data_IF_479038600856
#
_entry.id   IF_479038600856
#
_cell.length_a   1.000
_cell.length_b   1.000
_cell.length_c   1.000
_cell.angle_alpha   90.00
_cell.angle_beta   90.00
_cell.angle_gamma   90.00
#
_symmetry.space_group_name_H-M   'P 1'
#
loop_
_entity.id
_entity.type
_entity.pdbx_description
1 polymer ?
#
# COMPACT_ATOMS: atom_id res chain seq x y z
N UNK A 1 19.76 1.02 0.16
CA UNK A 1 20.33 -0.36 0.56
C UNK A 1 18.59 -0.83 0.50
N UNK A 2 17.67 -1.47 0.02
CA UNK A 2 16.83 -2.46 0.36
C UNK A 2 16.99 -4.18 0.08
N UNK A 3 18.13 -4.10 0.66
CA UNK A 3 18.69 -6.07 0.28
C UNK A 3 18.35 -6.27 2.60
N UNK A 4 18.39 -5.80 3.06
CA UNK A 4 17.97 -5.88 4.44
C UNK A 4 15.92 -6.14 4.64
N UNK A 5 15.24 -6.08 3.83
CA UNK A 5 13.71 -6.25 3.98
C UNK A 5 13.25 -5.82 5.62
N UNK A 6 14.43 -4.80 5.72
CA UNK A 6 13.69 -4.17 7.22
C UNK A 6 12.24 -3.77 7.26
N UNK A 7 12.07 -2.82 5.99
CA UNK A 7 10.85 -2.47 5.83
C UNK A 7 9.49 -3.19 5.97
N UNK A 8 9.66 -4.60 5.44
CA UNK A 8 8.82 -6.06 5.63
C UNK A 8 9.15 -6.21 7.00
N UNK A 9 10.05 -6.90 7.90
CA UNK A 9 9.47 -6.93 8.66
C UNK A 9 8.95 -5.76 10.06
N UNK A 10 9.39 -4.55 10.08
CA UNK A 10 8.74 -3.50 10.76
C UNK A 10 6.72 -3.41 10.16
N UNK A 11 6.73 -3.72 8.84
CA UNK A 11 5.07 -4.47 8.45
C UNK A 11 4.69 -5.53 8.83
N UNK A 12 5.37 -6.29 9.23
CA UNK A 12 4.53 -7.63 9.41
C UNK A 12 4.72 -7.41 11.36
N UNK A 13 5.09 -7.16 11.78
CA UNK A 13 5.17 -6.88 13.08
C UNK A 13 4.26 -5.79 13.14
N UNK A 14 3.98 -4.70 12.89
CA UNK A 14 2.85 -3.85 13.23
C UNK A 14 1.67 -4.14 12.51
N UNK A 15 1.74 -5.32 11.61
CA UNK A 15 0.12 -6.12 11.77
C UNK A 15 -0.13 -7.00 12.27
N UNK A 16 1.16 -7.38 12.47
CA UNK A 16 0.73 -8.45 14.15
C UNK A 16 0.24 -7.82 15.14
N UNK A 17 0.75 -6.67 15.58
CA UNK A 17 0.26 -5.63 16.61
C UNK A 17 -1.37 -5.68 16.23
N UNK A 18 -1.65 -4.77 15.10
CA UNK A 18 -2.75 -4.96 14.44
C UNK A 18 -3.63 -5.83 15.06
N UNK A 19 -3.57 -6.92 14.37
CA UNK A 19 -4.22 -8.29 14.30
C UNK A 19 -4.54 -8.49 15.86
N UNK A 20 -3.68 -8.58 16.45
CA UNK A 20 -3.47 -8.37 18.49
C UNK A 20 -4.71 -7.60 18.60
N UNK A 21 -4.56 -6.14 18.72
CA UNK A 21 -5.75 -5.32 19.07
C UNK A 21 -6.83 -5.45 18.97
N UNK A 22 -7.22 -5.80 17.42
CA UNK A 22 -8.34 -6.50 16.86
C UNK A 22 -9.07 -7.39 17.63
N UNK A 23 -8.13 -8.39 17.45
CA UNK A 23 -8.88 -9.74 17.83
C UNK A 23 -8.75 -9.60 19.62
N UNK A 24 -7.94 -8.80 20.42
CA UNK A 24 -8.54 -8.57 21.86
C UNK A 24 -9.82 -7.78 21.97
N UNK A 25 -9.84 -6.59 20.98
CA UNK A 25 -11.06 -6.08 21.24
C UNK A 25 -12.52 -6.68 20.21
N UNK A 26 -12.57 -7.82 19.62
CA UNK A 26 -13.65 -8.36 19.51
C UNK A 26 -13.64 -9.71 20.30
N UNK A 27 -12.29 -9.93 21.16
CA UNK A 27 -12.61 -10.99 22.36
C UNK A 27 -13.61 -10.25 23.29
N UNK A 28 -12.99 -9.12 23.42
CA UNK A 28 -13.81 -8.49 25.21
C UNK A 28 -15.13 -7.95 24.70
N UNK A 29 -15.52 -7.59 23.24
CA UNK A 29 -16.76 -7.19 22.83
C UNK A 29 -17.69 -8.60 22.84
N UNK A 30 -17.11 -9.90 22.34
CA UNK A 30 -17.68 -11.17 21.71
C UNK A 30 -18.46 -10.49 20.38
N UNK A 31 -17.94 -9.79 19.63
CA UNK A 31 -18.26 -9.65 18.40
C UNK A 31 -17.08 -9.05 17.50
N UNK A 32 -17.19 -9.43 16.16
CA UNK A 32 -16.29 -8.84 15.14
C UNK A 32 -17.00 -7.32 14.94
N UNK A 33 -15.90 -6.29 15.25
CA UNK A 33 -16.66 -4.88 14.67
C UNK A 33 -17.13 -5.33 13.35
N UNK A 34 -18.46 -4.21 13.14
CA UNK A 34 -18.97 -4.18 12.04
C UNK A 34 -18.36 -3.10 11.80
N UNK A 35 -18.11 -2.99 9.62
CA UNK A 35 -17.43 -1.50 9.76
C UNK A 35 -17.78 -0.29 9.52
N UNK A 36 -19.32 -0.43 9.93
CA UNK A 36 -20.13 0.79 10.09
C UNK A 36 -19.31 1.30 11.66
N UNK A 37 -19.27 0.54 11.90
CA UNK A 37 -19.03 1.03 14.00
C UNK A 37 -18.12 1.91 13.75
N UNK A 38 -17.91 2.51 15.19
CA UNK A 38 -16.90 3.53 15.31
C UNK A 38 -15.45 2.94 14.74
N UNK A 39 -15.45 2.09 15.96
CA UNK A 39 -14.04 1.43 16.08
C UNK A 39 -13.89 0.49 14.41
N UNK A 40 -14.68 -0.08 13.76
CA UNK A 40 -14.62 -0.65 12.28
C UNK A 40 -14.52 0.77 11.49
N UNK A 41 -15.17 1.92 11.31
CA UNK A 41 -14.78 2.61 10.34
C UNK A 41 -13.38 3.60 10.84
N UNK A 42 -13.26 3.98 11.90
CA UNK A 42 -11.92 4.29 12.49
C UNK A 42 -10.53 3.64 11.76
N UNK A 43 -10.58 2.14 12.05
CA UNK A 43 -9.99 1.35 11.10
C UNK A 43 -9.42 1.53 10.16
N UNK A 44 -11.20 1.55 8.97
CA UNK A 44 -10.59 1.86 7.34
C UNK A 44 -10.47 3.31 6.86
N UNK A 45 -10.34 4.46 7.86
CA UNK A 45 -10.07 5.90 7.63
C UNK A 45 -8.64 5.76 7.94
N UNK A 46 -8.32 5.31 9.15
CA UNK A 46 -6.48 5.31 9.32
C UNK A 46 -5.96 5.00 8.21
N UNK A 47 -6.41 3.02 7.70
CA UNK A 47 -6.03 2.20 6.91
C UNK A 47 -5.78 3.28 5.47
N UNK A 48 -7.13 3.65 5.03
CA UNK A 48 -7.41 4.72 4.04
C UNK A 48 -6.18 5.93 3.65
N UNK A 49 -5.82 6.58 4.81
CA UNK A 49 -4.73 7.94 4.75
C UNK A 49 -3.54 7.27 4.82
N UNK A 50 -3.11 6.46 5.95
CA UNK A 50 -1.85 5.15 4.98
C UNK A 50 -1.88 4.93 3.70
N UNK A 51 -2.84 4.67 3.16
CA UNK A 51 -2.37 4.35 1.64
C UNK A 51 -2.24 5.78 0.72
N UNK A 52 -3.11 6.74 1.21
CA UNK A 52 -3.05 7.72 0.64
C UNK A 52 -1.79 8.60 0.72
N UNK A 53 -0.93 8.58 1.79
CA UNK A 53 0.02 8.79 2.29
C UNK A 53 0.87 8.46 1.51
N UNK A 54 0.89 6.80 1.39
CA UNK A 54 1.63 6.09 0.15
C UNK A 54 1.96 6.41 -1.23
N UNK A 55 0.96 6.85 -1.67
CA UNK A 55 0.80 7.50 -2.60
C UNK A 55 1.33 8.51 -3.16
N UNK A 56 0.53 9.50 -2.44
CA UNK A 56 0.99 11.14 -2.44
C UNK A 56 2.46 11.41 -2.39
N UNK A 57 2.88 11.37 -0.98
CA UNK A 57 4.42 11.65 -0.74
C UNK A 57 5.56 10.67 -1.55
N UNK A 58 5.04 9.66 -2.36
CA UNK A 58 6.36 9.09 -2.66
C UNK A 58 6.11 9.50 -4.48
N UNK A 59 5.18 9.48 -4.61
CA UNK A 59 4.78 10.21 -6.15
C UNK A 59 5.55 12.00 -5.82
N UNK A 60 5.04 12.92 -5.09
CA UNK A 60 5.93 14.35 -5.03
C UNK A 60 7.15 14.32 -5.26
N UNK A 61 7.92 13.33 -4.17
CA UNK A 61 9.30 13.13 -3.93
C UNK A 61 9.78 12.49 -5.12
N UNK A 62 8.86 11.91 -5.70
CA UNK A 62 9.77 11.53 -6.96
C UNK A 62 9.74 12.06 -8.35
N UNK A 63 8.77 13.06 -8.26
CA UNK A 63 8.72 14.21 -9.40
C UNK A 63 9.29 15.52 -8.69
N UNK A 64 9.72 15.85 -7.89
CA UNK A 64 10.30 16.90 -7.07
C UNK A 64 11.89 16.69 -7.20
N UNK A 65 12.54 17.34 -8.55
CA UNK A 65 14.39 17.51 -8.96
C UNK A 65 14.81 18.31 -7.63
N UNK A 66 14.34 19.52 -6.94
CA UNK A 66 14.33 20.19 -5.74
C UNK A 66 14.82 19.91 -4.37
N UNK A 67 13.93 19.12 -4.25
CA UNK A 67 13.35 18.63 -2.86
C UNK A 67 14.34 17.98 -2.06
N UNK A 68 15.43 18.61 -1.35
CA UNK A 68 15.95 17.92 0.11
C UNK A 68 15.86 17.03 1.02
N UNK A 69 14.08 16.17 0.62
CA UNK A 69 13.48 15.39 1.10
C UNK A 69 14.18 14.19 1.84
N UNK A 70 15.27 14.48 2.11
CA UNK A 70 16.19 13.10 2.14
C UNK A 70 15.89 12.18 1.21
N UNK A 71 16.64 10.84 1.37
CA UNK A 71 16.84 10.01 0.56
C UNK A 71 15.80 9.33 -0.13
N UNK A 72 15.98 9.16 -1.36
CA UNK A 72 15.15 8.25 -2.54
C UNK A 72 14.99 6.76 -1.49
N UNK A 73 15.97 6.13 -1.08
CA UNK A 73 15.45 4.57 -0.78
C UNK A 73 14.55 4.91 0.43
N UNK A 74 14.80 5.93 1.41
CA UNK A 74 13.91 5.86 2.40
C UNK A 74 12.80 5.92 2.63
N UNK A 75 12.17 6.71 1.43
CA UNK A 75 10.66 7.29 0.41
C UNK A 75 10.26 6.25 0.12
N UNK A 76 11.16 5.26 -0.60
CA UNK A 76 10.69 3.86 -1.18
C UNK A 76 10.15 2.90 0.01
N UNK A 77 11.24 2.68 1.15
CA UNK A 77 11.10 2.04 2.07
C UNK A 77 9.66 2.32 2.89
N UNK A 78 9.51 3.70 3.06
CA UNK A 78 7.71 4.02 3.38
C UNK A 78 6.99 4.18 2.66
N UNK A 79 6.74 4.40 1.20
CA UNK A 79 5.83 3.26 0.34
C UNK A 79 5.39 2.07 0.97
N UNK A 80 6.67 1.10 0.95
CA UNK A 80 6.31 -0.23 0.96
C UNK A 80 5.47 -0.25 2.28
N UNK A 81 6.58 0.15 3.29
CA UNK A 81 5.85 -0.19 4.80
C UNK A 81 4.12 0.26 5.07
N UNK A 82 4.15 1.68 4.59
CA UNK A 82 2.81 2.09 4.82
C UNK A 82 1.64 1.33 3.46
N UNK A 83 2.20 0.64 2.28
CA UNK A 83 1.36 0.19 1.19
C UNK A 83 1.64 -1.42 1.73
N UNK A 84 1.87 -1.94 3.01
CA UNK A 84 1.40 -2.88 3.42
C UNK A 84 0.61 -2.82 4.56
N UNK A 85 0.80 -1.62 5.67
CA UNK A 85 -0.41 -1.51 6.58
C UNK A 85 -1.26 -1.01 6.61
N UNK A 86 -1.22 -0.21 5.48
CA UNK A 86 -2.79 0.44 5.22
C UNK A 86 -3.68 -0.70 4.84
N UNK A 87 -3.73 -1.05 3.89
CA UNK A 87 -4.30 -2.72 2.88
C UNK A 87 -4.52 -3.50 4.20
N UNK A 88 -3.89 -3.64 4.75
CA UNK A 88 -3.74 -4.60 6.24
C UNK A 88 -5.43 -4.42 6.96
N UNK A 89 -5.04 -2.67 7.33
CA UNK A 89 -6.24 -2.43 8.22
C UNK A 89 -7.45 -1.93 7.58
N UNK A 90 -7.65 -1.72 6.01
CA UNK A 90 -8.48 -1.60 5.27
C UNK A 90 -9.39 -3.26 5.05
N UNK A 91 -8.34 -4.17 5.22
CA UNK A 91 -8.93 -5.43 5.34
C UNK A 91 -9.57 -5.69 6.64
N UNK A 92 -9.01 -5.27 7.82
CA UNK A 92 -9.68 -5.22 8.87
C UNK A 92 -11.25 -4.74 8.94
N UNK A 93 -11.12 -3.56 8.36
CA UNK A 93 -12.59 -2.90 7.98
C UNK A 93 -13.28 -3.51 7.95
N UNK A 94 -13.07 -4.42 6.49
CA UNK A 94 -14.39 -5.09 6.12
C UNK A 94 -15.46 -5.96 6.47
N UNK A 95 -14.84 -6.23 7.91
CA UNK A 95 -15.39 -7.20 8.90
C UNK A 95 -15.79 -8.62 7.82
N UNK A 96 -14.71 -8.74 6.85
CA UNK A 96 -14.62 -10.22 5.86
C UNK A 96 -15.92 -9.94 5.00
N UNK A 97 -16.68 -9.12 4.94
CA UNK A 97 -17.95 -8.61 3.92
C UNK A 97 -17.00 -8.32 2.81
N UNK A 98 -17.85 -8.85 1.81
CA UNK A 98 -16.83 -8.65 -0.17
C UNK A 98 -17.78 -8.48 -0.94
N UNK A 99 -18.72 -7.57 -0.35
CA UNK A 99 -20.07 -7.50 -1.46
C UNK A 99 -20.27 -5.89 -2.25
N UNK A 100 -20.43 -5.86 -3.25
CA UNK A 100 -20.52 -4.77 -3.92
C UNK A 100 -19.46 -3.76 -4.42
N UNK A 101 -19.51 -2.62 -4.51
CA UNK A 101 -18.22 -1.96 -4.22
C UNK A 101 -16.91 -2.22 -3.66
N UNK A 102 -17.74 -2.16 -2.31
CA UNK A 102 -16.71 -2.52 -1.39
C UNK A 102 -15.90 -4.16 -1.42
N UNK A 103 -16.25 -5.04 -2.07
CA UNK A 103 -15.63 -5.95 -2.79
C UNK A 103 -14.36 -5.96 -4.00
N UNK A 104 -15.05 -5.04 -4.58
CA UNK A 104 -14.20 -4.73 -5.55
C UNK A 104 -13.04 -3.98 -5.23
N UNK A 105 -13.70 -2.95 -4.68
CA UNK A 105 -12.21 -2.00 -4.11
C UNK A 105 -11.35 -2.79 -2.95
N UNK A 106 -11.73 -3.65 -2.25
CA UNK A 106 -10.96 -5.56 -1.51
C UNK A 106 -9.87 -5.79 -2.79
N UNK A 107 -10.58 -6.22 -3.77
CA UNK A 107 -9.85 -6.92 -4.74
C UNK A 107 -8.74 -6.11 -5.31
N UNK A 108 -8.83 -5.12 -5.55
CA UNK A 108 -7.77 -4.17 -6.22
C UNK A 108 -7.06 -3.60 -4.91
N UNK A 109 -7.08 -3.45 -4.09
CA UNK A 109 -6.40 -3.86 -2.50
C UNK A 109 -5.51 -4.65 -2.94
N UNK A 110 -5.62 -5.89 -3.07
CA UNK A 110 -4.95 -7.38 -2.74
C UNK A 110 -4.38 -7.28 -4.40
N UNK A 111 -4.54 -7.03 -5.31
CA UNK A 111 -3.88 -6.89 -6.53
C UNK A 111 -2.35 -5.95 -6.61
N UNK A 112 -3.10 -4.37 -5.74
CA UNK A 112 -1.96 -3.51 -5.96
C UNK A 112 -0.63 -4.35 -4.99
N UNK A 113 -1.41 -4.70 -3.76
CA UNK A 113 -0.28 -4.92 -2.93
C UNK A 113 0.57 -6.14 -3.87
N UNK A 114 -0.05 -7.55 -4.43
CA UNK A 114 0.53 -8.50 -4.73
C UNK A 114 1.82 -8.02 -5.99
N UNK A 115 1.12 -7.06 -6.87
CA UNK A 115 1.60 -6.55 -8.37
C UNK A 115 3.18 -5.40 -7.16
N UNK A 116 3.31 -5.00 -5.88
CA UNK A 116 3.85 -4.01 -4.78
C UNK A 116 5.20 -4.93 -5.04
N UNK A 117 4.47 -6.04 -4.28
CA UNK A 117 5.55 -7.24 -4.40
C UNK A 117 6.68 -8.01 -5.50
N UNK A 118 6.06 -7.70 -6.61
CA UNK A 118 6.83 -8.08 -7.95
C UNK A 118 7.47 -7.27 -8.04
N UNK A 119 7.28 -5.49 -8.06
CA UNK A 119 7.88 -4.80 -8.16
C UNK A 119 9.09 -4.41 -7.36
N UNK A 120 8.85 -4.61 -6.12
CA UNK A 120 10.08 -4.92 -5.15
C UNK A 120 10.91 -5.69 -5.45
N UNK A 121 10.67 -6.92 -5.74
CA UNK A 121 11.66 -7.86 -6.03
C UNK A 121 12.13 -8.14 -7.70
N UNK A 122 11.81 -7.31 -8.68
CA UNK A 122 12.62 -6.47 -10.05
C UNK A 122 13.38 -5.28 -9.15
N UNK A 123 12.92 -4.60 -8.10
CA UNK A 123 14.17 -3.46 -8.10
C UNK A 123 15.03 -4.25 -7.24
N UNK A 124 15.01 -4.94 -6.37
CA UNK A 124 16.36 -5.48 -5.31
C UNK A 124 17.05 -5.81 -6.40
N UNK A 125 16.89 -6.43 -7.57
CA UNK A 125 17.87 -7.05 -8.78
C UNK A 125 18.63 -6.01 -9.77
N UNK A 126 18.49 -4.72 -9.49
CA UNK A 126 18.85 -3.84 -9.90
C UNK A 126 19.82 -3.15 -8.96
N UNK A 127 21.10 -3.52 -8.85
CA UNK A 127 22.19 -2.70 -8.39
C UNK A 127 21.76 -1.37 -8.21
N UNK A 128 21.73 -0.20 -7.35
CA UNK A 128 21.60 1.40 -7.09
C UNK A 128 22.25 1.74 -5.52
N UNK A 129 22.42 2.85 -5.91
CA UNK A 129 23.54 3.67 -4.78
C UNK A 129 22.34 4.14 -3.43
N UNK A 130 22.61 4.49 -2.75
CA UNK A 130 21.72 5.35 -1.62
C UNK A 130 20.75 6.16 -2.10
N UNK A 131 21.30 7.04 -3.44
CA UNK A 131 20.33 8.35 -3.61
C UNK A 131 19.56 7.61 -5.08
N UNK A 132 19.56 6.09 -5.28
CA UNK A 132 19.02 5.88 -6.46
C UNK A 132 19.39 5.27 -7.48
N UNK A 133 20.65 5.62 -7.83
CA UNK A 133 21.24 5.49 -9.17
C UNK A 133 21.50 4.13 -9.14
N UNK A 134 21.37 3.67 -10.66
CA UNK A 134 22.19 2.66 -11.01
C UNK A 134 23.72 2.59 -10.87
N UNK A 135 24.70 1.22 -9.88
CA UNK A 135 25.70 1.00 -9.96
C UNK A 135 26.25 0.20 -11.47
N UNK A 136 27.08 0.92 -12.48
CA UNK A 136 27.46 0.57 -13.80
C UNK A 136 28.92 -0.91 -13.09
N UNK A 137 28.75 -1.87 -13.90
CA UNK A 137 29.56 -2.92 -14.06
C UNK A 137 29.14 -4.23 -13.02
N UNK A 138 28.21 -3.85 -12.27
CA UNK A 138 27.57 -4.96 -11.55
C UNK A 138 27.14 -6.08 -12.26
N UNK A 139 25.98 -5.90 -13.40
CA UNK A 139 25.28 -6.34 -14.10
C UNK A 139 25.46 -7.13 -16.27
N UNK A 140 25.45 -7.76 -16.27
CA UNK A 140 25.97 -8.03 -17.70
C UNK A 140 24.79 -7.04 -18.47
N UNK A 141 25.32 -6.24 -19.59
CA UNK A 141 24.33 -5.21 -20.36
C UNK A 141 22.85 -5.60 -20.25
N UNK A 142 22.93 -6.66 -20.90
CA UNK A 142 21.80 -7.37 -21.17
C UNK A 142 20.86 -7.63 -20.08
N UNK A 143 21.18 -8.36 -18.96
CA UNK A 143 20.91 -8.47 -17.33
C UNK A 143 20.37 -6.96 -17.03
N UNK A 144 20.84 -5.80 -17.10
CA UNK A 144 20.19 -5.08 -17.24
C UNK A 144 19.32 -4.27 -17.66
N UNK A 145 19.22 -4.22 -19.23
CA UNK A 145 18.38 -4.07 -20.25
C UNK A 145 17.36 -4.72 -19.96
N UNK A 146 17.06 -6.22 -19.73
CA UNK A 146 15.65 -7.04 -19.30
C UNK A 146 15.49 -6.35 -17.66
N UNK A 147 16.02 -6.29 -16.91
CA UNK A 147 15.51 -5.80 -15.57
C UNK A 147 15.08 -4.47 -15.73
N UNK A 148 15.19 -3.23 -16.43
CA UNK A 148 14.73 -2.13 -16.66
C UNK A 148 13.37 -2.25 -17.49
N UNK A 149 13.70 -3.13 -18.46
CA UNK A 149 12.07 -3.84 -19.45
C UNK A 149 11.06 -3.68 -18.58
N UNK A 150 11.43 -4.92 -17.34
CA UNK A 150 10.28 -5.82 -16.69
C UNK A 150 10.01 -4.38 -15.67
N UNK A 151 10.68 -3.63 -15.29
CA UNK A 151 10.36 -2.45 -14.75
C UNK A 151 9.35 -1.73 -15.10
N UNK A 152 9.80 -1.33 -16.54
CA UNK A 152 9.04 -0.62 -17.47
C UNK A 152 7.49 -1.07 -17.32
N UNK A 153 7.49 -1.92 -18.06
CA UNK A 153 6.14 -2.95 -17.92
C UNK A 153 5.39 -2.82 -16.30
N UNK A 154 6.22 -3.24 -15.06
CA UNK A 154 5.70 -3.73 -14.30
C UNK A 154 4.84 -1.87 -13.88
N UNK A 155 5.58 -0.87 -13.83
CA UNK A 155 4.98 0.46 -13.59
C UNK A 155 3.91 0.85 -14.75
N UNK A 156 3.79 0.00 -16.03
CA UNK A 156 2.84 0.70 -16.99
C UNK A 156 1.38 -0.12 -16.46
N UNK A 157 1.62 -1.31 -15.38
CA UNK A 157 0.68 -2.17 -14.77
C UNK A 157 0.32 -1.61 -13.60
N UNK A 158 1.11 -1.17 -12.93
CA UNK A 158 0.81 -0.61 -10.97
C UNK A 158 0.20 0.38 -11.27
N UNK A 159 0.58 1.55 -11.54
CA UNK A 159 0.36 2.72 -11.75
C UNK A 159 -1.65 2.75 -11.93
N UNK A 160 -2.01 2.32 -13.35
CA UNK A 160 -3.50 2.22 -13.55
C UNK A 160 -4.22 1.48 -12.48
N UNK A 161 -3.61 0.21 -11.89
CA UNK A 161 -4.14 -0.12 -10.94
C UNK A 161 -4.30 0.66 -9.94
N UNK A 162 -3.23 1.21 -9.43
CA UNK A 162 -3.39 2.26 -8.13
C UNK A 162 -4.18 3.42 -8.30
N UNK A 163 -4.22 3.90 -9.45
CA UNK A 163 -5.24 4.99 -9.87
C UNK A 163 -6.81 4.42 -9.89
N UNK A 164 -7.16 3.46 -10.39
CA UNK A 164 -8.59 3.01 -10.08
C UNK A 164 -9.04 2.37 -8.90
N UNK A 165 -7.97 2.15 -7.97
CA UNK A 165 -8.24 1.64 -6.65
C UNK A 165 -8.71 2.69 -5.83
N UNK A 166 -7.84 4.30 -6.05
CA UNK A 166 -8.56 5.31 -5.52
C UNK A 166 -9.51 5.75 -5.79
N UNK A 167 -10.00 5.68 -7.06
CA UNK A 167 -11.03 6.18 -7.96
C UNK A 167 -12.01 5.44 -7.42
N UNK A 168 -12.33 3.92 -6.98
CA UNK A 168 -13.49 2.70 -6.45
C UNK A 168 -13.25 3.32 -4.92
N UNK A 169 -11.87 3.64 -4.18
CA UNK A 169 -12.06 3.64 -2.72
C UNK A 169 -12.79 5.33 -2.55
N UNK A 170 -12.91 6.19 -3.42
CA UNK A 170 -13.74 7.51 -3.39
C UNK A 170 -14.90 7.48 -3.19
N UNK A 171 -15.26 6.69 -4.62
CA UNK A 171 -16.87 6.41 -4.67
C UNK A 171 -17.37 5.83 -3.47
N UNK A 172 -16.54 4.72 -2.94
CA UNK A 172 -17.06 4.21 -1.85
C UNK A 172 -17.30 4.63 -0.73
N UNK A 173 -16.50 5.36 -0.53
CA UNK A 173 -16.94 6.82 0.49
C UNK A 173 -17.93 7.50 0.46
N UNK A 174 -18.11 8.29 -0.78
CA UNK A 174 -19.06 8.73 -1.21
C UNK A 174 -20.65 8.26 -1.12
N UNK A 175 -20.41 7.07 -1.24
CA UNK A 175 -21.54 5.90 -1.52
C UNK A 175 -21.96 5.66 -0.19
N UNK A 176 -21.07 5.33 0.94
CA UNK A 176 -21.17 5.16 2.46
C UNK A 176 -22.15 6.33 3.27
N UNK A 177 -21.42 7.73 2.99
CA UNK A 177 -21.69 8.84 3.44
C UNK A 177 -23.10 9.32 3.63
N UNK A 178 -23.32 8.90 1.75
CA UNK A 178 -24.77 9.33 1.01
C UNK A 178 -25.83 8.20 2.21
N UNK A 179 -25.11 7.15 1.67
CA UNK A 179 -26.40 6.10 2.91
C UNK A 179 -26.00 6.54 4.31
N UNK A 180 -25.23 6.57 4.98
CA UNK A 180 -25.23 6.89 6.31
C UNK A 180 -26.56 8.24 6.63
N UNK A 181 -26.18 9.26 5.93
CA UNK A 181 -26.65 11.10 5.92
C UNK A 181 -28.19 10.66 5.51
N UNK A 182 -28.21 10.40 4.55
CA UNK A 182 -29.51 10.15 3.60
C UNK A 182 -30.86 9.37 3.38
N UNK A 183 -30.24 8.16 4.04
CA UNK A 183 -31.44 6.85 3.89
C UNK A 183 -31.66 6.49 5.37
N UNK A 184 -31.58 7.10 6.53
CA UNK A 184 -31.97 7.05 7.85
C UNK A 184 -33.24 6.99 7.96
#
# INVERSE_FOLDING_TARGET
MLRGGKELWFAFLTCILIAGAYGSFAMATQTIPAASDLFGHGIGIIGFILMLLTETLYSLRKRSKSASWGRMSTWLQFHIYMGLVGPFMVLLHTSWKFNGLAGATTLLTFIIVFSGFIGRYIYTRIPRTMEGLEIEGTLSQEALKRARQLMSLWHTVHIPIGIALFISAFIHMGAALYYATFLK
#
